data_IF_999297855638
#
_entry.id   IF_999297855638
#
_cell.length_a   1.000
_cell.length_b   1.000
_cell.length_c   1.000
_cell.angle_alpha   90.00
_cell.angle_beta   90.00
_cell.angle_gamma   90.00
#
_symmetry.space_group_name_H-M   'P 1'
#
loop_
_entity.id
_entity.type
_entity.pdbx_description
1 polymer ?
#
# COMPACT_ATOMS: atom_id res chain seq x y z
N UNK A 1 -7.03 68.94 24.51
CA UNK A 1 -6.53 68.99 23.13
C UNK A 1 -4.84 69.48 23.22
N UNK A 2 -3.88 68.35 23.00
CA UNK A 2 -2.96 69.12 23.02
C UNK A 2 -2.07 68.12 21.78
N UNK A 3 -1.81 68.81 20.76
CA UNK A 3 -1.09 68.15 19.35
C UNK A 3 -0.02 68.24 19.87
N UNK A 4 1.00 67.23 19.52
CA UNK A 4 2.12 66.64 18.99
C UNK A 4 2.92 66.92 17.64
N UNK A 5 3.62 67.64 17.00
CA UNK A 5 4.00 67.99 16.23
C UNK A 5 5.33 67.39 16.18
N UNK A 6 5.65 66.02 15.30
CA UNK A 6 7.34 65.30 15.16
C UNK A 6 7.82 66.11 14.06
N UNK A 7 8.62 66.74 13.91
CA UNK A 7 9.48 66.94 12.80
C UNK A 7 10.59 65.71 12.57
N UNK A 8 10.55 65.62 10.83
CA UNK A 8 11.08 64.66 10.51
C UNK A 8 12.58 65.36 10.15
N UNK A 9 13.59 64.66 10.25
CA UNK A 9 14.68 64.80 9.99
C UNK A 9 15.75 64.44 9.00
N UNK A 10 15.72 63.99 8.05
CA UNK A 10 16.21 63.51 6.50
C UNK A 10 17.67 63.80 6.67
N UNK A 11 18.36 62.52 7.31
CA UNK A 11 19.90 62.30 6.81
C UNK A 11 20.31 61.92 5.79
N UNK A 12 20.62 62.44 4.96
CA UNK A 12 21.06 61.81 3.44
C UNK A 12 22.05 61.32 3.59
N UNK A 13 22.26 60.08 3.55
CA UNK A 13 23.68 59.38 3.02
C UNK A 13 23.71 58.98 1.61
N UNK A 14 24.75 59.66 0.85
CA UNK A 14 25.14 59.15 -0.34
C UNK A 14 25.91 57.90 0.01
N UNK A 15 25.72 56.36 -0.48
CA UNK A 15 26.67 55.55 -1.04
C UNK A 15 26.85 55.40 -1.93
N UNK A 16 28.14 55.80 -2.55
CA UNK A 16 29.31 55.32 -3.47
C UNK A 16 29.13 53.83 -3.76
N UNK A 17 28.23 53.45 -4.04
CA UNK A 17 28.51 51.71 -5.12
C UNK A 17 29.76 51.80 -5.82
N UNK A 18 30.80 51.22 -5.37
CA UNK A 18 31.61 50.21 -6.03
C UNK A 18 31.29 48.72 -6.84
N UNK A 19 31.36 49.05 -7.57
CA UNK A 19 31.37 47.67 -8.46
C UNK A 19 32.20 47.11 -8.79
N UNK A 20 32.56 45.92 -7.73
CA UNK A 20 33.50 44.98 -8.16
C UNK A 20 32.69 44.01 -9.14
N UNK A 21 33.40 44.10 -9.95
CA UNK A 21 32.63 42.49 -11.04
C UNK A 21 33.68 41.29 -10.58
N UNK A 22 32.60 40.37 -10.12
CA UNK A 22 33.29 39.32 -9.62
C UNK A 22 33.08 38.41 -10.69
N UNK A 23 34.12 38.17 -11.38
CA UNK A 23 33.34 36.73 -12.79
C UNK A 23 33.47 35.66 -11.98
N UNK A 24 32.79 35.28 -11.35
CA UNK A 24 32.22 33.79 -11.07
C UNK A 24 32.39 33.08 -12.17
N UNK A 25 33.29 32.24 -12.06
CA UNK A 25 33.42 31.18 -13.33
C UNK A 25 32.27 29.97 -12.73
N UNK A 26 31.05 30.04 -13.40
CA UNK A 26 30.35 29.04 -13.09
C UNK A 26 30.97 27.44 -13.20
N UNK A 27 31.42 26.83 -12.40
CA UNK A 27 31.58 25.74 -12.37
C UNK A 27 30.38 25.07 -12.37
N UNK A 28 29.65 24.79 -13.53
CA UNK A 28 28.61 24.07 -13.63
C UNK A 28 28.88 22.67 -13.71
N UNK A 29 28.17 22.26 -12.71
CA UNK A 29 28.36 20.64 -12.18
C UNK A 29 27.93 19.68 -12.99
N UNK A 30 28.33 18.59 -13.57
CA UNK A 30 27.55 17.90 -14.70
C UNK A 30 26.54 17.94 -14.28
N UNK A 31 25.35 17.76 -14.84
CA UNK A 31 23.85 17.27 -14.58
C UNK A 31 23.78 16.06 -14.84
N UNK A 32 23.44 15.23 -13.84
CA UNK A 32 23.26 13.92 -13.83
C UNK A 32 22.31 14.01 -14.78
N UNK A 33 22.83 13.00 -16.01
CA UNK A 33 22.33 12.43 -17.08
C UNK A 33 20.83 11.73 -16.20
N UNK A 34 19.64 11.88 -15.87
CA UNK A 34 18.88 11.40 -15.90
C UNK A 34 18.74 10.12 -17.26
N UNK A 35 18.55 9.15 -16.57
CA UNK A 35 18.37 7.81 -17.57
C UNK A 35 17.20 7.81 -18.11
N UNK A 36 16.56 7.92 -19.58
CA UNK A 36 15.26 8.11 -19.85
C UNK A 36 14.58 6.81 -18.98
N UNK A 37 13.32 7.80 -18.28
CA UNK A 37 12.62 6.78 -17.51
C UNK A 37 11.10 6.55 -18.36
N UNK A 38 11.22 4.97 -18.44
CA UNK A 38 9.98 4.64 -19.25
C UNK A 38 8.62 5.57 -18.91
N UNK A 39 7.54 6.01 -19.52
CA UNK A 39 6.51 6.77 -19.15
C UNK A 39 5.84 5.44 -18.23
N UNK A 40 5.12 5.97 -16.79
CA UNK A 40 4.46 5.41 -16.43
C UNK A 40 3.26 5.06 -17.10
N UNK A 41 3.41 3.66 -16.74
CA UNK A 41 1.58 3.42 -17.60
C UNK A 41 0.62 3.09 -16.60
N UNK A 42 -0.93 3.02 -16.77
CA UNK A 42 -1.68 2.64 -15.81
C UNK A 42 -1.57 1.48 -15.17
N UNK A 43 -1.34 0.23 -15.83
CA UNK A 43 -0.78 -1.04 -15.33
C UNK A 43 0.50 -0.75 -14.54
N UNK A 44 1.08 -0.26 -14.78
CA UNK A 44 2.54 -0.07 -13.77
C UNK A 44 2.56 0.63 -12.51
N UNK A 45 1.42 1.74 -12.80
CA UNK A 45 0.87 2.41 -11.54
C UNK A 45 0.55 1.75 -10.35
N UNK A 46 -0.59 1.22 -10.83
CA UNK A 46 -1.13 -0.10 -10.19
C UNK A 46 0.24 -1.25 -9.16
N UNK A 47 0.66 -2.19 -10.00
CA UNK A 47 1.67 -2.80 -9.81
C UNK A 47 2.56 -2.16 -8.96
N UNK A 48 2.60 -0.67 -8.41
CA UNK A 48 3.55 -0.35 -7.47
C UNK A 48 2.57 -0.04 -6.32
N UNK A 49 1.57 0.17 -6.53
CA UNK A 49 0.09 0.08 -5.02
C UNK A 49 0.38 -2.05 -4.73
N UNK A 50 0.09 -2.34 -5.30
CA UNK A 50 0.16 -3.69 -5.29
C UNK A 50 1.67 -4.15 -4.47
N UNK A 51 2.58 -3.82 -4.92
CA UNK A 51 3.84 -4.15 -4.44
C UNK A 51 3.67 -3.22 -3.01
N UNK A 52 3.76 -2.28 -2.96
CA UNK A 52 3.73 -1.93 -1.44
C UNK A 52 2.45 -2.64 -0.68
N UNK A 53 0.92 -2.91 -0.88
CA UNK A 53 0.43 -3.67 -0.04
C UNK A 53 0.75 -5.12 0.09
N UNK A 54 1.50 -5.94 -0.96
CA UNK A 54 1.67 -7.36 -0.79
C UNK A 54 2.95 -6.87 0.23
N UNK A 55 3.74 -6.39 0.01
CA UNK A 55 4.66 -6.52 1.09
C UNK A 55 4.74 -6.05 2.53
N UNK A 56 3.58 -5.37 2.89
CA UNK A 56 3.14 -5.03 3.92
C UNK A 56 1.84 -6.19 4.34
N UNK A 57 1.35 -6.80 3.90
CA UNK A 57 0.39 -8.04 4.23
C UNK A 57 1.42 -9.00 4.42
N UNK A 58 2.98 -9.55 3.29
CA UNK A 58 3.05 -10.72 3.49
C UNK A 58 4.17 -10.28 4.97
N UNK A 59 4.81 -9.35 4.86
CA UNK A 59 5.33 -9.07 6.55
C UNK A 59 4.61 -9.27 7.54
N UNK A 60 3.24 -8.98 7.53
CA UNK A 60 2.40 -9.22 8.80
C UNK A 60 1.99 -10.44 8.75
N UNK A 61 1.82 -11.11 7.94
CA UNK A 61 1.76 -12.66 8.08
C UNK A 61 2.61 -13.50 8.06
N UNK A 62 3.93 -13.43 7.70
CA UNK A 62 5.52 -13.67 8.10
C UNK A 62 5.40 -13.77 9.50
N UNK A 63 5.25 -12.17 10.24
CA UNK A 63 5.22 -11.90 11.79
C UNK A 63 4.59 -12.58 12.72
N UNK A 64 3.40 -13.39 12.58
CA UNK A 64 2.73 -14.19 13.83
C UNK A 64 3.23 -15.60 13.79
N UNK A 65 3.88 -15.57 14.54
CA UNK A 65 3.70 -17.01 15.08
C UNK A 65 3.30 -18.19 14.70
N UNK A 66 3.44 -19.56 14.20
CA UNK A 66 2.59 -20.00 13.74
C UNK A 66 1.57 -21.05 14.61
N UNK A 67 1.94 -20.54 15.87
CA UNK A 67 1.08 -21.57 17.11
C UNK A 67 -0.15 -20.25 17.35
N UNK A 68 0.00 -18.92 16.51
CA UNK A 68 -0.59 -17.98 16.96
C UNK A 68 -1.91 -17.77 15.81
N UNK A 69 -1.78 -18.65 14.59
CA UNK A 69 -2.42 -18.33 13.28
C UNK A 69 -3.29 -18.51 13.54
N UNK A 70 -4.46 -19.24 14.80
CA UNK A 70 -5.72 -19.12 15.20
C UNK A 70 -6.35 -18.29 15.99
N UNK A 71 -5.35 -17.47 16.37
CA UNK A 71 -5.82 -16.58 17.38
C UNK A 71 -6.83 -15.50 16.49
N UNK A 72 -7.92 -15.25 17.57
CA UNK A 72 -9.12 -14.34 16.98
C UNK A 72 -9.59 -13.35 18.38
N UNK A 73 -9.92 -11.97 18.05
CA UNK A 73 -10.24 -11.02 19.61
C UNK A 73 -10.77 -11.57 20.44
N UNK A 74 -11.78 -12.60 19.95
CA UNK A 74 -12.66 -13.49 20.53
C UNK A 74 -12.58 -14.23 21.67
N UNK A 75 -10.90 -14.91 21.45
CA UNK A 75 -10.68 -15.14 22.65
C UNK A 75 -9.20 -14.61 23.78
N UNK A 76 -9.71 -13.14 24.26
CA UNK A 76 -9.41 -12.30 24.77
C UNK A 76 -10.58 -11.82 25.40
N UNK A 77 -11.51 -12.41 25.29
CA UNK A 77 -12.88 -12.53 26.72
C UNK A 77 -13.13 -11.06 26.46
N UNK A 78 -13.11 -9.96 25.66
CA UNK A 78 -12.73 -8.31 26.50
C UNK A 78 -14.22 -7.59 26.70
N UNK A 79 -14.17 -7.74 28.02
CA UNK A 79 -15.98 -7.26 28.73
C UNK A 79 -16.36 -5.99 27.47
N UNK A 80 -18.01 -6.30 27.17
CA UNK A 80 -18.12 -5.13 26.93
C UNK A 80 -18.39 -5.44 25.42
N UNK A 81 -17.77 -6.28 24.62
CA UNK A 81 -17.19 -6.32 23.33
C UNK A 81 -17.86 -8.15 22.84
N UNK A 82 -18.34 -7.65 21.65
CA UNK A 82 -18.84 -8.46 20.95
C UNK A 82 -17.93 -9.26 19.36
N UNK A 83 -16.58 -10.21 19.43
CA UNK A 83 -16.16 -10.55 18.64
C UNK A 83 -16.20 -12.14 18.57
N UNK A 84 -17.45 -12.43 18.54
CA UNK A 84 -18.17 -13.80 18.20
C UNK A 84 -18.00 -13.84 16.27
N UNK A 85 -17.64 -14.72 15.75
CA UNK A 85 -17.31 -15.09 14.37
C UNK A 85 -16.58 -14.09 13.91
N UNK A 86 -15.82 -13.66 14.29
CA UNK A 86 -14.85 -12.60 13.67
C UNK A 86 -13.57 -13.82 12.92
N UNK A 87 -12.87 -13.67 11.51
CA UNK A 87 -12.14 -14.39 11.13
C UNK A 87 -10.74 -14.51 12.26
N UNK A 88 -10.36 -15.60 12.58
CA UNK A 88 -9.19 -16.08 13.30
C UNK A 88 -7.91 -15.23 11.62
N UNK A 89 -6.55 -15.36 12.63
CA UNK A 89 -5.52 -14.57 12.16
C UNK A 89 -5.26 -15.69 10.75
N UNK A 90 -5.12 -16.40 10.67
CA UNK A 90 -5.22 -17.57 9.41
C UNK A 90 -6.49 -17.40 8.61
N UNK A 91 -7.44 -17.00 8.63
CA UNK A 91 -8.60 -17.05 8.24
C UNK A 91 -8.54 -15.64 7.85
N UNK A 92 -7.78 -14.47 7.92
CA UNK A 92 -7.90 -13.41 7.25
C UNK A 92 -6.97 -13.59 6.00
N UNK A 93 -5.91 -13.94 6.48
CA UNK A 93 -4.75 -14.29 5.30
C UNK A 93 -5.12 -14.89 4.16
N UNK A 94 -6.21 -16.14 4.43
CA UNK A 94 -6.56 -17.06 3.65
C UNK A 94 -7.68 -15.91 2.95
N UNK A 95 -8.45 -15.16 3.52
CA UNK A 95 -9.59 -14.21 2.82
C UNK A 95 -8.23 -13.00 2.13
N UNK A 96 -7.76 -12.80 2.32
CA UNK A 96 -6.98 -11.50 1.18
C UNK A 96 -6.39 -12.36 0.00
N UNK A 97 -6.16 -13.72 0.20
CA UNK A 97 -5.19 -14.16 -0.72
C UNK A 97 -6.66 -14.62 -2.26
N UNK A 98 -7.73 -15.27 -1.05
CA UNK A 98 -8.38 -15.94 -2.29
C UNK A 98 -9.74 -15.06 -3.11
N UNK A 99 -9.49 -13.59 -2.27
CA UNK A 99 -9.89 -12.46 -2.39
C UNK A 99 -9.61 -12.00 -3.71
N UNK A 100 -8.04 -11.58 -3.97
CA UNK A 100 -7.04 -11.34 -4.85
C UNK A 100 -6.92 -11.91 -6.13
N UNK A 101 -7.64 -13.05 -5.60
CA UNK A 101 -8.01 -14.17 -6.95
C UNK A 101 -8.98 -14.01 -7.65
N UNK A 102 -10.04 -13.67 -6.81
CA UNK A 102 -11.86 -13.49 -7.64
C UNK A 102 -12.12 -12.20 -7.70
N UNK A 103 -11.30 -11.16 -7.25
CA UNK A 103 -11.17 -9.78 -7.89
C UNK A 103 -10.57 -9.57 -9.24
N UNK A 104 -9.22 -9.88 -9.45
CA UNK A 104 -8.52 -9.74 -10.16
C UNK A 104 -8.49 -10.88 -11.78
N UNK A 105 -9.30 -11.95 -11.09
CA UNK A 105 -9.49 -13.12 -12.02
C UNK A 105 -10.13 -12.43 -13.36
N UNK A 106 -11.47 -11.56 -13.20
CA UNK A 106 -11.96 -11.13 -14.08
C UNK A 106 -11.25 -10.07 -15.21
N UNK A 107 -10.26 -9.41 -14.98
CA UNK A 107 -9.44 -8.35 -15.46
C UNK A 107 -8.27 -9.62 -16.78
N UNK A 108 -7.86 -10.83 -16.18
CA UNK A 108 -7.80 -11.77 -17.24
C UNK A 108 -8.45 -12.22 -18.27
N UNK A 109 -9.27 -12.57 -17.82
CA UNK A 109 -10.80 -13.25 -18.24
C UNK A 109 -10.33 -14.95 -17.73
N UNK A 110 -9.41 -15.14 -16.53
CA UNK A 110 -9.13 -16.38 -16.32
C UNK A 110 -10.44 -16.81 -15.45
N UNK A 111 -10.37 -18.13 -14.74
CA UNK A 111 -11.03 -18.87 -13.71
C UNK A 111 -10.47 -18.30 -12.47
N UNK A 112 -11.03 -17.75 -11.57
CA UNK A 112 -10.42 -18.07 -10.26
C UNK A 112 -10.03 -19.52 -10.20
N UNK A 113 -9.16 -19.67 -9.40
CA UNK A 113 -9.12 -20.94 -8.82
C UNK A 113 -9.59 -21.53 -7.65
N UNK A 114 -10.48 -23.05 -7.85
CA UNK A 114 -11.52 -24.03 -6.82
C UNK A 114 -11.00 -23.53 -5.60
N UNK A 115 -9.46 -23.43 -5.23
CA UNK A 115 -9.24 -22.61 -3.59
C UNK A 115 -9.52 -21.51 -3.36
N UNK A 116 -10.18 -20.27 -4.39
CA UNK A 116 -10.47 -19.29 -3.66
C UNK A 116 -12.09 -19.51 -2.70
N UNK A 117 -12.76 -20.74 -3.03
CA UNK A 117 -14.12 -20.91 -2.29
C UNK A 117 -14.69 -20.17 -1.75
N UNK A 118 -14.96 -19.06 -2.42
CA UNK A 118 -15.90 -18.00 -2.05
C UNK A 118 -15.06 -16.96 -1.33
N UNK A 119 -14.47 -16.87 -1.53
CA UNK A 119 -13.31 -15.81 -0.88
C UNK A 119 -12.83 -15.96 0.60
N UNK A 120 -13.25 -17.54 1.10
CA UNK A 120 -13.14 -18.50 2.47
C UNK A 120 -11.53 -19.06 2.71
N UNK A 121 -10.67 -18.88 1.21
CA UNK A 121 -9.53 -19.82 1.08
C UNK A 121 -9.98 -20.88 1.19
N UNK A 122 -8.89 -21.67 0.80
CA UNK A 122 -8.70 -23.24 1.25
C UNK A 122 -9.06 -23.74 2.13
N UNK A 123 -9.64 -24.75 3.24
CA UNK A 123 -9.93 -25.26 4.51
C UNK A 123 -8.86 -26.83 4.64
N UNK A 124 -8.32 -26.77 3.72
CA UNK A 124 -7.08 -27.93 3.65
C UNK A 124 -5.82 -27.41 4.45
N UNK A 125 -5.83 -26.01 4.11
CA UNK A 125 -4.31 -25.34 4.37
C UNK A 125 -4.45 -25.21 6.03
N UNK A 126 -3.58 -25.85 6.48
CA UNK A 126 -3.51 -25.43 8.31
C UNK A 126 -1.99 -25.12 8.79
N UNK A 127 -1.27 -25.08 7.80
CA UNK A 127 0.20 -24.50 8.39
C UNK A 127 0.58 -22.93 7.44
N UNK A 128 1.48 -22.34 8.24
CA UNK A 128 1.82 -20.86 8.49
C UNK A 128 2.44 -20.86 6.77
N UNK A 129 3.07 -22.05 6.38
CA UNK A 129 3.93 -21.81 5.29
C UNK A 129 3.29 -21.98 4.41
N UNK A 130 2.27 -23.33 4.35
CA UNK A 130 0.76 -22.85 2.96
C UNK A 130 0.64 -22.08 2.95
N UNK A 131 -0.36 -21.27 3.97
CA UNK A 131 -1.14 -20.04 3.82
C UNK A 131 -0.44 -18.46 3.68
N UNK A 132 1.11 -18.67 3.81
CA UNK A 132 1.91 -17.61 3.56
C UNK A 132 1.82 -17.95 1.68
N UNK A 133 2.23 -19.30 1.21
CA UNK A 133 2.33 -19.41 0.25
C UNK A 133 1.78 -19.23 -0.58
N UNK A 134 0.32 -19.38 -0.70
CA UNK A 134 -0.97 -18.58 -1.35
C UNK A 134 -1.53 -17.37 -1.07
N UNK A 135 -1.36 -16.82 -0.51
CA UNK A 135 -0.82 -15.37 -0.12
C UNK A 135 0.11 -14.66 -1.15
N UNK A 136 1.19 -15.12 -1.26
CA UNK A 136 2.15 -14.56 -2.47
C UNK A 136 2.20 -14.72 -3.85
N UNK A 137 1.19 -16.31 -4.17
CA UNK A 137 0.80 -16.42 -5.19
C UNK A 137 -0.34 -15.52 -5.79
N UNK A 138 -1.01 -15.48 -5.25
CA UNK A 138 -2.34 -14.97 -5.40
C UNK A 138 -1.36 -13.27 -5.95
N UNK A 139 -0.71 -12.59 -4.97
CA UNK A 139 -0.26 -11.27 -5.42
C UNK A 139 0.58 -11.35 -6.26
N UNK A 140 1.46 -12.37 -6.97
CA UNK A 140 1.78 -12.84 -7.96
C UNK A 140 0.58 -12.80 -9.39
N UNK A 141 -0.56 -13.16 -9.28
CA UNK A 141 -1.47 -13.24 -9.89
C UNK A 141 -1.72 -11.74 -10.15
N UNK A 142 -2.08 -10.71 -9.36
CA UNK A 142 -2.35 -9.45 -9.23
C UNK A 142 -1.55 -9.10 -9.96
N UNK A 143 -0.10 -8.97 -10.09
CA UNK A 143 0.83 -8.01 -10.52
C UNK A 143 0.91 -8.69 -11.98
N UNK A 144 -0.03 -9.72 -12.34
CA UNK A 144 0.32 -10.08 -14.11
C UNK A 144 -1.17 -9.44 -14.10
N UNK A 145 -2.13 -9.73 -13.69
CA UNK A 145 -3.80 -9.06 -13.72
C UNK A 145 -3.06 -7.66 -14.43
N UNK A 146 -2.56 -6.55 -13.68
CA UNK A 146 -2.79 -5.37 -14.21
C UNK A 146 -1.40 -5.22 -14.95
N UNK A 147 -0.83 -6.02 -15.22
CA UNK A 147 0.15 -5.78 -16.38
C UNK A 147 -0.46 -5.94 -17.78
N UNK A 148 -1.87 -6.39 -17.87
CA UNK A 148 -2.87 -6.27 -19.16
C UNK A 148 -3.22 -4.82 -19.54
N UNK A 149 -3.13 -4.36 -18.24
CA UNK A 149 -4.07 -2.97 -18.31
C UNK A 149 -3.55 -2.10 -19.07
N UNK A 150 -4.43 -1.48 -20.22
CA UNK A 150 -4.32 -0.40 -21.16
C UNK A 150 -5.37 0.67 -20.93
N UNK A 151 -5.15 2.34 -21.75
CA UNK A 151 -5.57 3.10 -21.76
C UNK A 151 -7.07 2.88 -22.53
N UNK A 152 -7.13 1.98 -23.05
CA UNK A 152 -8.13 1.51 -24.40
C UNK A 152 -8.77 0.23 -23.26
N UNK A 153 -8.59 -0.53 -22.63
CA UNK A 153 -9.84 -1.33 -21.83
C UNK A 153 -9.26 -1.24 -20.41
N UNK A 154 -9.14 -0.26 -19.66
CA UNK A 154 -8.79 -0.10 -18.17
C UNK A 154 -10.32 0.27 -18.26
N UNK A 155 -11.44 1.09 -18.72
CA UNK A 155 -12.86 1.14 -18.74
C UNK A 155 -13.73 0.69 -19.13
N UNK A 156 -12.87 -0.69 -19.78
CA UNK A 156 -14.59 -2.10 -20.49
C UNK A 156 -14.90 -2.48 -19.01
N UNK A 157 -16.21 -2.54 -18.93
CA UNK A 157 -16.34 -4.09 -17.74
C UNK A 157 -16.52 -4.90 -18.60
N UNK A 158 -16.17 -5.87 -17.46
CA UNK A 158 -15.90 -7.26 -17.20
C UNK A 158 -16.71 -8.37 -16.03
N UNK A 159 -16.65 -9.78 -16.73
CA UNK A 159 -17.47 -10.46 -15.23
C UNK A 159 -18.96 -10.58 -15.32
N UNK A 160 -19.23 -10.72 -14.48
CA UNK A 160 -20.73 -10.85 -14.01
C UNK A 160 -20.98 -9.36 -13.72
N UNK A 161 -20.52 -9.22 -12.63
CA UNK A 161 -20.75 -7.80 -11.74
C UNK A 161 -20.15 -6.40 -12.85
N UNK A 162 -19.97 -6.65 -14.11
CA UNK A 162 -20.03 -5.46 -15.13
C UNK A 162 -19.27 -4.24 -14.45
N UNK A 163 -18.14 -4.30 -13.42
CA UNK A 163 -17.25 -3.71 -13.37
C UNK A 163 -16.00 -3.53 -13.71
N UNK A 164 -15.20 -1.93 -14.24
CA UNK A 164 -14.49 -1.70 -14.90
C UNK A 164 -13.15 -2.71 -14.34
N UNK A 165 -12.18 -2.79 -15.92
CA UNK A 165 -11.08 -3.51 -15.42
C UNK A 165 -9.73 -2.60 -14.18
N UNK A 166 -10.08 -1.21 -14.35
CA UNK A 166 -9.26 -0.24 -13.58
C UNK A 166 -10.13 -0.20 -12.11
N UNK A 167 -11.53 -0.42 -12.07
CA UNK A 167 -12.13 -0.76 -10.57
C UNK A 167 -11.69 -2.21 -10.26
N UNK A 168 -11.85 -3.46 -10.59
CA UNK A 168 -11.13 -4.37 -10.04
C UNK A 168 -9.47 -4.48 -9.74
N UNK A 169 -9.09 -3.35 -10.59
CA UNK A 169 -7.47 -3.22 -10.04
C UNK A 169 -7.10 -2.63 -9.02
N UNK A 170 -7.96 -1.64 -8.79
CA UNK A 170 -7.78 -0.68 -7.78
C UNK A 170 -8.59 -0.95 -6.39
N UNK A 171 -9.18 -1.89 -6.46
CA UNK A 171 -10.14 -2.82 -5.50
C UNK A 171 -9.46 -3.39 -4.83
N UNK A 172 -8.58 -4.63 -5.12
CA UNK A 172 -8.46 -5.27 -4.50
C UNK A 172 -6.71 -5.00 -3.72
N UNK A 173 -5.90 -4.02 -4.10
CA UNK A 173 -5.18 -3.45 -3.16
C UNK A 173 -6.12 -2.56 -1.95
N UNK A 174 -6.83 -1.97 -2.19
CA UNK A 174 -7.97 -1.18 -1.42
C UNK A 174 -8.32 -2.24 -0.36
N UNK A 175 -8.60 -3.26 -1.13
CA UNK A 175 -9.30 -4.64 0.34
C UNK A 175 -8.27 -5.11 0.84
N UNK A 176 -6.96 -5.37 0.30
CA UNK A 176 -5.62 -5.73 1.07
C UNK A 176 -5.64 -4.82 2.14
N UNK A 177 -5.31 -3.52 1.96
CA UNK A 177 -5.04 -2.65 3.05
C UNK A 177 -5.77 -2.77 3.99
N UNK A 178 -7.56 -2.79 3.97
CA UNK A 178 -8.99 -2.77 4.66
C UNK A 178 -7.77 -3.94 6.02
N UNK A 179 -7.95 -5.58 5.36
CA UNK A 179 -7.60 -6.41 6.00
C UNK A 179 -6.06 -6.53 6.80
N UNK A 180 -5.06 -6.12 5.81
CA UNK A 180 -3.72 -5.39 6.65
C UNK A 180 -4.15 -4.50 8.34
N UNK A 181 -4.88 -3.55 7.88
CA UNK A 181 -5.38 -2.71 9.33
C UNK A 181 -5.79 -3.93 10.64
N UNK A 182 -6.36 -5.10 9.81
CA UNK A 182 -7.19 -5.95 10.75
C UNK A 182 -5.88 -7.20 11.54
N UNK A 183 -5.21 -7.58 10.72
CA UNK A 183 -3.80 -7.99 10.77
C UNK A 183 -3.20 -7.53 11.99
N UNK A 184 -2.45 -6.36 11.52
CA UNK A 184 -1.50 -5.30 12.49
C UNK A 184 -2.63 -4.89 13.78
N UNK A 185 -3.48 -5.03 14.53
CA UNK A 185 -4.57 -5.53 15.31
C UNK A 185 -4.16 -6.46 16.18
N UNK A 186 -4.47 -7.66 15.05
CA UNK A 186 -3.99 -9.01 15.75
C UNK A 186 -2.41 -9.01 16.02
N UNK A 187 -1.68 -8.61 15.36
CA UNK A 187 0.07 -8.64 15.72
C UNK A 187 -0.37 -7.90 17.32
N UNK A 188 -0.29 -6.84 17.54
CA UNK A 188 -0.49 -6.19 18.82
C UNK A 188 -1.02 -6.74 19.95
N UNK A 189 -2.20 -7.26 19.30
CA UNK A 189 -3.42 -8.01 20.37
C UNK A 189 -2.39 -8.93 21.30
N UNK A 190 -1.14 -9.74 20.17
CA UNK A 190 -0.17 -10.82 20.93
C UNK A 190 0.90 -10.24 21.14
N UNK A 191 1.09 -8.64 21.03
CA UNK A 191 2.72 -8.32 21.84
C UNK A 191 3.71 -8.62 20.61
N UNK A 192 2.77 -8.29 19.44
CA UNK A 192 4.25 -8.04 18.59
C UNK A 192 3.82 -7.09 17.63
N UNK A 193 4.96 -6.46 17.67
CA UNK A 193 5.41 -5.05 16.97
C UNK A 193 5.22 -5.22 15.47
N UNK A 194 4.06 -4.66 14.66
CA UNK A 194 3.82 -5.41 13.19
C UNK A 194 5.15 -4.65 12.55
N UNK A 195 5.95 -4.82 11.48
CA UNK A 195 7.47 -5.00 10.69
C UNK A 195 7.33 -3.36 10.09
N UNK A 196 6.15 -2.80 9.70
CA UNK A 196 5.90 -1.57 8.90
C UNK A 196 6.50 -0.37 10.49
N UNK A 197 6.08 -0.95 11.25
CA UNK A 197 6.16 -0.01 12.77
C UNK A 197 7.61 -0.66 13.00
N UNK A 198 8.41 -1.27 12.76
CA UNK A 198 9.81 -1.42 13.57
C UNK A 198 10.55 -0.34 13.26
N UNK A 199 11.92 0.27 14.14
CA UNK A 199 12.43 1.01 13.68
C UNK A 199 13.59 0.48 12.43
N UNK A 200 14.14 1.25 11.51
CA UNK A 200 15.03 0.71 10.61
C UNK A 200 16.19 0.62 10.85
N UNK A 201 16.66 -0.38 10.56
CA UNK A 201 17.69 -1.21 10.91
C UNK A 201 18.83 -0.05 9.86
N UNK A 202 19.71 1.05 10.52
CA UNK A 202 20.81 1.71 9.81
C UNK A 202 21.27 0.72 8.87
#
# INVERSE_FOLDING_TARGET
MKTFQIALLLAGVTFTTAIFAQETESTASPSAQQSPQTPATIGSAIDREITIVEKEVVDAAEAMPEEKYNFSPDSLHISGSDYKGVRTFAEQVKHVAASNYLIWSPITGDKAPDTANDGKGPEAMKTKAEIVSFLKESFAFGHKAVATLTPANSVETVGKSKRTRLFLATFAPAHAFDHYGQMVEYLRMNGIVPPASRPKSD
#
